data_IF_419647198881
#
_entry.id   IF_419647198881
#
_cell.length_a   1.000
_cell.length_b   1.000
_cell.length_c   1.000
_cell.angle_alpha   90.00
_cell.angle_beta   90.00
_cell.angle_gamma   90.00
#
_symmetry.space_group_name_H-M   'P 1'
#
loop_
_entity.id
_entity.type
_entity.pdbx_description
1 polymer ?
#
# COMPACT_ATOMS: atom_id res chain seq x y z
N UNK A 1 -18.42 30.88 -6.59
CA UNK A 1 -17.75 29.67 -7.15
C UNK A 1 -17.44 28.69 -5.44
N UNK A 2 -18.41 27.95 -5.10
CA UNK A 2 -17.44 26.65 -4.10
C UNK A 2 -16.55 25.86 -4.91
N UNK A 3 -16.36 25.19 -4.37
CA UNK A 3 -15.33 24.10 -4.60
C UNK A 3 -15.81 23.22 -3.89
N UNK A 4 -16.93 22.90 -3.95
CA UNK A 4 -17.63 21.52 -3.53
C UNK A 4 -17.56 20.58 -4.79
N UNK A 5 -16.06 20.27 -4.56
CA UNK A 5 -16.15 18.59 -5.55
C UNK A 5 -16.56 17.66 -5.09
N UNK A 6 -17.91 17.19 -5.94
CA UNK A 6 -18.00 15.82 -5.63
C UNK A 6 -17.03 14.74 -5.54
N UNK A 7 -15.85 15.03 -5.79
CA UNK A 7 -14.85 14.23 -6.15
C UNK A 7 -13.59 14.46 -4.82
N UNK A 8 -14.45 14.43 -3.86
CA UNK A 8 -13.51 14.45 -2.50
C UNK A 8 -12.74 12.41 -2.42
N UNK A 9 -11.60 12.38 -1.76
CA UNK A 9 -11.15 11.20 -1.59
C UNK A 9 -11.63 11.24 0.10
N UNK A 10 -11.61 10.35 0.37
CA UNK A 10 -11.35 9.97 2.05
C UNK A 10 -9.98 9.17 2.31
N UNK A 11 -9.22 9.82 3.31
CA UNK A 11 -7.64 9.36 3.54
C UNK A 11 -8.07 8.07 4.70
N UNK A 12 -8.19 6.77 4.74
CA UNK A 12 -8.52 6.01 5.82
C UNK A 12 -7.26 4.63 5.85
N UNK A 13 -6.96 4.18 7.14
CA UNK A 13 -6.47 3.07 7.30
C UNK A 13 -6.91 2.02 6.27
N UNK A 14 -6.03 0.90 5.24
CA UNK A 14 -6.52 -0.09 4.80
C UNK A 14 -6.84 -1.17 5.42
N UNK A 15 -8.78 -1.40 4.92
CA UNK A 15 -9.18 -2.56 5.65
C UNK A 15 -8.99 -3.68 5.06
N UNK A 16 -9.41 -4.93 5.63
CA UNK A 16 -9.78 -6.49 4.85
C UNK A 16 -9.94 -6.81 3.86
N UNK A 17 -11.49 -6.14 3.40
CA UNK A 17 -12.16 -5.93 1.79
C UNK A 17 -11.36 -5.17 1.05
N UNK A 18 -10.62 -4.12 1.53
CA UNK A 18 -10.04 -3.36 0.05
C UNK A 18 -8.17 -4.07 -0.09
N UNK A 19 -7.69 -5.46 0.71
CA UNK A 19 -6.37 -5.49 0.50
C UNK A 19 -6.09 -5.83 -1.54
N UNK A 20 -7.21 -6.84 -1.96
CA UNK A 20 -7.65 -6.78 -3.33
C UNK A 20 -7.02 -5.30 -4.26
N UNK A 21 -7.99 -4.45 -3.98
CA UNK A 21 -7.79 -3.11 -4.54
C UNK A 21 -6.87 -2.96 -4.57
N UNK A 22 -6.18 -2.61 -3.31
CA UNK A 22 -4.80 -1.99 -2.96
C UNK A 22 -3.21 -2.70 -3.72
N UNK A 23 -3.56 -3.61 -4.02
CA UNK A 23 -2.65 -4.96 -4.50
C UNK A 23 -3.06 -4.76 -5.86
N UNK A 24 -4.11 -4.42 -6.57
CA UNK A 24 -4.08 -4.41 -7.89
C UNK A 24 -3.33 -3.05 -8.53
N UNK A 25 -3.90 -1.93 -7.77
CA UNK A 25 -3.41 -0.76 -8.04
C UNK A 25 -1.77 -0.48 -7.65
N UNK A 26 -1.19 -1.58 -7.18
CA UNK A 26 0.43 -1.51 -6.73
C UNK A 26 0.83 -2.22 -7.88
N UNK A 27 0.27 -3.39 -8.26
CA UNK A 27 1.01 -4.35 -9.61
C UNK A 27 0.67 -3.73 -11.00
N UNK A 28 -0.61 -3.23 -11.31
CA UNK A 28 -0.59 -2.00 -12.30
C UNK A 28 0.15 -0.67 -12.07
N UNK A 29 0.39 -0.09 -11.04
CA UNK A 29 1.63 1.24 -10.98
C UNK A 29 2.95 1.29 -10.99
N UNK A 30 3.13 0.09 -10.50
CA UNK A 30 5.02 -0.49 -10.51
C UNK A 30 5.72 -0.64 -11.84
N UNK A 31 4.53 -1.13 -13.46
CA UNK A 31 5.23 -0.86 -13.84
C UNK A 31 5.91 0.78 -14.69
N UNK A 32 5.80 1.57 -13.93
CA UNK A 32 5.92 3.10 -13.79
C UNK A 32 7.03 3.51 -12.96
N UNK A 33 7.53 2.90 -12.15
CA UNK A 33 8.65 2.63 -11.67
C UNK A 33 10.02 2.89 -11.58
N UNK A 34 10.68 4.01 -12.06
CA UNK A 34 11.39 3.91 -11.97
C UNK A 34 12.51 3.20 -12.40
N UNK A 35 12.73 2.42 -10.61
CA UNK A 35 13.84 1.07 -10.59
C UNK A 35 13.35 -0.04 -11.06
N UNK A 36 12.24 -0.20 -10.98
CA UNK A 36 11.31 -1.50 -12.07
C UNK A 36 11.78 -1.16 -12.97
N UNK A 37 11.57 -0.16 -13.94
CA UNK A 37 12.07 -0.10 -15.49
C UNK A 37 12.98 -0.21 -15.53
N UNK A 38 14.01 0.63 -14.91
CA UNK A 38 15.47 0.91 -14.99
C UNK A 38 16.27 -0.54 -14.98
N UNK A 39 15.81 -1.94 -14.33
CA UNK A 39 16.02 -2.72 -13.95
C UNK A 39 15.32 -4.20 -14.47
N UNK A 40 14.43 -3.93 -15.27
CA UNK A 40 13.78 -4.91 -16.00
C UNK A 40 12.90 -6.03 -15.41
N UNK A 41 12.66 -5.31 -14.40
CA UNK A 41 11.86 -6.00 -13.11
C UNK A 41 10.99 -7.07 -13.63
N UNK A 42 9.97 -6.39 -14.29
CA UNK A 42 9.41 -7.33 -15.16
C UNK A 42 9.28 -7.82 -16.36
N UNK A 43 10.18 -8.19 -16.59
CA UNK A 43 11.18 -9.41 -17.64
C UNK A 43 11.52 -10.14 -17.25
N UNK A 44 11.57 -10.43 -15.74
CA UNK A 44 12.27 -11.38 -15.41
C UNK A 44 10.69 -12.13 -14.61
N UNK A 45 11.28 -13.51 -14.58
CA UNK A 45 9.72 -14.34 -14.04
C UNK A 45 9.66 -14.70 -12.76
N UNK A 46 8.61 -14.15 -12.22
CA UNK A 46 8.57 -14.16 -10.48
C UNK A 46 8.03 -12.89 -10.11
N UNK A 47 9.44 -12.31 -10.97
CA UNK A 47 9.71 -10.71 -9.68
C UNK A 47 8.16 -10.15 -9.60
N UNK A 48 6.53 -10.54 -10.36
CA UNK A 48 5.70 -9.71 -9.91
C UNK A 48 4.96 -10.62 -8.05
N UNK A 49 4.95 -12.24 -8.65
CA UNK A 49 4.74 -12.63 -7.37
C UNK A 49 5.48 -12.20 -6.12
N UNK A 50 6.96 -12.30 -6.09
CA UNK A 50 7.31 -12.24 -5.33
C UNK A 50 6.87 -10.82 -4.54
N UNK A 51 6.88 -9.51 -5.49
CA UNK A 51 6.09 -8.16 -5.28
C UNK A 51 5.00 -8.39 -4.56
N UNK A 52 3.97 -9.48 -4.91
CA UNK A 52 3.05 -9.30 -4.24
C UNK A 52 2.62 -9.74 -2.73
N UNK A 53 3.84 -10.84 -2.57
CA UNK A 53 3.77 -11.60 -1.25
C UNK A 53 4.56 -10.13 0.08
N UNK A 54 5.05 -9.62 -0.90
CA UNK A 54 5.82 -8.63 -0.04
C UNK A 54 5.49 -7.63 0.15
N UNK A 55 3.93 -6.77 -0.47
CA UNK A 55 3.29 -6.28 -0.17
C UNK A 55 2.01 -6.69 0.95
N UNK A 56 1.87 -8.16 0.55
CA UNK A 56 0.66 -9.12 0.92
C UNK A 56 1.56 -9.06 3.24
N UNK A 57 2.80 -8.73 3.11
CA UNK A 57 3.10 -8.91 4.62
C UNK A 57 3.53 -7.67 5.09
N UNK A 58 3.89 -6.35 4.12
CA UNK A 58 3.78 -4.76 5.00
C UNK A 58 2.60 -4.69 4.95
N UNK A 59 1.31 -4.92 4.82
CA UNK A 59 0.13 -4.75 4.93
C UNK A 59 -0.70 -5.20 6.32
N UNK A 60 0.29 -6.52 7.19
CA UNK A 60 0.18 -6.79 8.13
C UNK A 60 0.39 -5.72 9.54
N UNK A 61 1.70 -4.99 9.16
CA UNK A 61 1.85 -3.88 9.88
C UNK A 61 0.48 -2.97 10.16
N UNK A 62 -0.20 -2.93 9.70
CA UNK A 62 -1.60 -2.17 9.90
C UNK A 62 -1.49 -0.98 9.92
N UNK A 63 -0.09 -0.29 9.25
CA UNK A 63 0.15 0.85 8.78
C UNK A 63 -0.21 1.59 7.41
N UNK A 64 -0.26 0.45 6.49
CA UNK A 64 -0.89 1.13 4.87
C UNK A 64 -2.25 1.36 4.82
N UNK A 65 -2.23 3.04 3.77
CA UNK A 65 -3.04 4.39 3.74
C UNK A 65 -3.98 3.69 2.75
N UNK A 66 -4.78 4.26 2.48
CA UNK A 66 -5.86 4.47 1.07
C UNK A 66 -6.45 5.95 1.08
N UNK A 67 -6.44 5.85 0.24
CA UNK A 67 -7.46 7.06 -0.27
C UNK A 67 -8.39 6.14 -0.94
N UNK A 68 -10.06 6.67 -1.16
CA UNK A 68 -11.02 6.09 -1.59
C UNK A 68 -12.04 7.20 -1.80
N UNK A 69 -12.65 7.19 -2.83
CA UNK A 69 -13.68 8.14 -3.78
C UNK A 69 -14.54 7.53 -3.01
N UNK A 70 -15.63 8.70 -2.50
CA UNK A 70 -16.62 8.93 -1.35
C UNK A 70 -17.56 8.50 -1.59
N UNK A 71 -18.25 8.29 -3.27
CA UNK A 71 -19.11 8.03 -3.94
C UNK A 71 -19.19 6.69 -4.20
N UNK A 72 -18.42 6.41 -5.18
CA UNK A 72 -17.92 4.79 -5.49
C UNK A 72 -17.70 4.03 -4.01
N UNK A 73 -16.83 4.19 -3.03
CA UNK A 73 -16.19 3.73 -2.33
C UNK A 73 -14.81 2.86 -3.06
N UNK A 74 -14.57 3.16 -4.25
CA UNK A 74 -13.37 2.60 -4.69
C UNK A 74 -11.98 3.08 -4.48
N UNK A 75 -10.69 2.82 -3.76
CA UNK A 75 -9.08 2.80 -3.88
C UNK A 75 -9.17 3.48 -5.43
N UNK A 76 -8.79 4.24 -4.82
CA UNK A 76 -8.05 5.54 -5.75
C UNK A 76 -6.64 5.61 -5.97
N UNK A 77 -6.26 5.12 -4.87
CA UNK A 77 -4.17 5.26 -4.49
C UNK A 77 -4.26 4.65 -3.18
N UNK A 78 -3.10 3.68 -2.86
CA UNK A 78 -2.60 3.49 -1.72
C UNK A 78 -0.97 3.94 -1.57
N UNK A 79 -0.93 4.03 -0.24
CA UNK A 79 0.79 4.41 0.27
C UNK A 79 1.03 3.05 1.22
N UNK A 80 1.61 1.92 0.79
CA UNK A 80 2.31 0.98 1.75
C UNK A 80 3.37 1.25 2.76
N UNK A 81 2.93 1.48 4.15
CA UNK A 81 3.68 1.95 5.31
C UNK A 81 4.18 0.27 5.76
N UNK A 82 5.64 0.30 6.26
CA UNK A 82 6.37 -0.47 6.88
C UNK A 82 6.71 -0.44 8.14
N UNK A 83 6.43 -1.10 9.46
CA UNK A 83 7.26 -0.46 10.64
C UNK A 83 7.95 -0.95 10.80
N UNK A 84 9.12 0.05 10.94
CA UNK A 84 10.82 -0.49 11.79
C UNK A 84 10.94 -0.09 12.66
N UNK A 85 10.70 -1.73 13.54
CA UNK A 85 10.90 -2.03 15.19
C UNK A 85 12.12 -2.18 15.27
N UNK A 86 13.04 -0.94 15.87
CA UNK A 86 14.83 -1.51 16.26
C UNK A 86 14.41 -1.96 18.06
N UNK A 87 14.72 -3.33 18.02
CA UNK A 87 14.75 -3.54 19.16
C UNK A 87 16.02 -3.33 20.76
N UNK A 88 16.22 -2.02 20.07
CA UNK A 88 17.05 -1.36 20.79
C UNK A 88 16.35 -0.55 22.18
N UNK A 89 16.08 -0.95 23.27
CA UNK A 89 15.72 -0.37 24.86
C UNK A 89 14.22 -0.39 24.98
N UNK A 90 13.62 -1.81 25.24
CA UNK A 90 12.52 -1.45 26.20
C UNK A 90 13.08 -2.66 27.29
N UNK A 91 13.77 -2.02 28.36
CA UNK A 91 13.81 -2.96 29.48
C UNK A 91 12.87 -3.84 29.60
N UNK A 92 12.18 -4.84 29.70
CA UNK A 92 11.84 -6.10 30.17
C UNK A 92 11.27 -5.73 31.89
N UNK A 93 11.16 -4.71 32.49
CA UNK A 93 10.91 -5.14 33.77
C UNK A 93 10.23 -6.21 34.14
N UNK A 94 10.12 -7.38 34.60
CA UNK A 94 9.97 -7.88 35.24
C UNK A 94 9.16 -8.13 36.36
N UNK A 95 7.12 -7.43 36.12
CA UNK A 95 7.22 -7.86 37.47
C UNK A 95 6.95 -9.19 38.16
#
# INVERSE_FOLDING_TARGET
>A
MSLDCDDELEYKLLTRDKVEDALAIQAETMKQENLAIGLGMFEEDGAPEEMNLLFREVIKDGMTLIAVDKRTDEVAAVAFNKLHVSFHSIPFSSN
#
